data_IF_160579596625
#
_entry.id   IF_160579596625
#
_cell.length_a   1.000
_cell.length_b   1.000
_cell.length_c   1.000
_cell.angle_alpha   90.00
_cell.angle_beta   90.00
_cell.angle_gamma   90.00
#
_symmetry.space_group_name_H-M   'P 1'
#
loop_
_entity.id
_entity.type
_entity.pdbx_description
1 polymer ?
#
# COMPACT_ATOMS: atom_id res chain seq x y z
N UNK A 1 -22.53 30.13 31.74
CA UNK A 1 -21.42 28.90 32.29
C UNK A 1 -21.23 28.12 30.86
N UNK A 2 -20.42 28.48 30.05
CA UNK A 2 -19.93 27.65 28.78
C UNK A 2 -19.06 26.89 29.04
N UNK A 3 -18.71 25.60 30.12
CA UNK A 3 -18.24 24.62 30.76
C UNK A 3 -18.06 23.65 29.87
N UNK A 4 -19.16 23.08 29.19
CA UNK A 4 -19.42 21.95 28.50
C UNK A 4 -18.47 21.77 27.34
N UNK A 5 -18.48 22.93 26.29
CA UNK A 5 -17.58 22.01 25.27
C UNK A 5 -15.92 21.64 25.16
N UNK A 6 -15.74 22.81 26.65
CA UNK A 6 -14.02 22.35 27.05
C UNK A 6 -13.90 21.15 27.56
N UNK A 7 -14.52 20.66 28.35
CA UNK A 7 -14.50 19.12 28.86
C UNK A 7 -15.02 17.85 27.70
N UNK A 8 -16.06 18.04 26.88
CA UNK A 8 -16.18 17.67 25.58
C UNK A 8 -14.83 17.49 24.36
N UNK A 9 -13.85 18.58 24.45
CA UNK A 9 -12.46 18.33 23.92
C UNK A 9 -11.55 17.87 24.46
N UNK A 10 -11.73 18.11 25.88
CA UNK A 10 -11.17 17.49 26.92
C UNK A 10 -10.75 15.38 26.57
N UNK A 11 -12.02 15.23 26.48
CA UNK A 11 -12.26 13.47 26.80
C UNK A 11 -12.11 13.58 25.03
N UNK A 12 -12.23 13.93 24.10
CA UNK A 12 -11.67 13.75 22.87
C UNK A 12 -10.75 13.74 22.72
N UNK A 13 -9.50 14.31 23.59
CA UNK A 13 -8.10 14.48 23.01
C UNK A 13 -7.87 13.24 23.91
N UNK A 14 -8.08 13.04 25.23
CA UNK A 14 -7.78 11.90 25.89
C UNK A 14 -8.12 10.48 25.31
N UNK A 15 -9.03 10.84 24.88
CA UNK A 15 -9.57 9.37 23.70
C UNK A 15 -8.78 8.90 22.60
N UNK A 16 -8.25 9.86 22.02
CA UNK A 16 -7.60 10.25 20.90
C UNK A 16 -5.97 9.90 20.84
N UNK A 17 -5.31 10.36 22.37
CA UNK A 17 -4.19 9.71 22.92
C UNK A 17 -3.97 8.64 23.39
N UNK A 18 -5.13 7.93 23.74
CA UNK A 18 -5.36 6.76 24.13
C UNK A 18 -5.08 5.60 23.02
N UNK A 19 -5.88 6.29 22.12
CA UNK A 19 -5.83 5.15 20.66
C UNK A 19 -4.31 5.17 20.16
N UNK A 20 -3.10 6.56 20.36
CA UNK A 20 -2.38 7.06 19.71
C UNK A 20 -1.22 5.66 20.50
N UNK A 21 -1.41 5.77 22.13
CA UNK A 21 -0.55 5.02 22.76
C UNK A 21 -0.63 3.44 22.87
N UNK A 22 -2.17 3.10 22.07
CA UNK A 22 -2.33 1.43 22.23
C UNK A 22 -2.21 0.97 20.65
N UNK A 23 -1.59 2.31 19.59
CA UNK A 23 -1.30 1.82 18.30
C UNK A 23 0.37 2.19 18.61
N UNK A 24 0.96 2.37 19.37
CA UNK A 24 2.37 2.73 19.82
C UNK A 24 2.90 1.29 20.39
N UNK A 25 2.24 1.00 20.40
CA UNK A 25 2.22 -0.63 21.81
C UNK A 25 1.99 -1.45 20.80
N UNK A 26 1.17 -1.78 19.46
CA UNK A 26 1.23 -2.64 18.89
C UNK A 26 0.07 -3.57 19.08
N UNK A 27 -1.11 -2.90 19.91
CA UNK A 27 -2.14 -3.17 20.38
C UNK A 27 -2.81 -3.66 19.19
N UNK A 28 -3.59 -4.88 18.70
CA UNK A 28 -4.63 -4.76 17.34
C UNK A 28 -6.39 -4.62 18.33
N UNK A 29 -6.69 -3.78 17.93
CA UNK A 29 -7.93 -3.60 18.18
C UNK A 29 -8.93 -3.91 17.58
N UNK A 30 -8.69 -4.46 16.22
CA UNK A 30 -9.51 -5.29 15.27
C UNK A 30 -10.19 -6.70 16.19
N UNK A 31 -9.42 -7.33 16.94
CA UNK A 31 -9.96 -8.41 17.75
C UNK A 31 -11.22 -7.78 18.90
N UNK A 32 -11.33 -7.02 19.38
CA UNK A 32 -11.90 -6.36 20.52
C UNK A 32 -13.55 -5.87 19.81
N UNK A 33 -13.64 -6.43 19.06
CA UNK A 33 -15.30 -6.79 18.17
C UNK A 33 -15.24 -5.47 17.14
N UNK A 34 -16.68 -5.08 17.24
CA UNK A 34 -17.52 -4.30 15.75
C UNK A 34 -16.95 -3.23 16.68
N UNK A 35 -16.93 -2.36 18.05
CA UNK A 35 -16.44 -1.02 18.11
C UNK A 35 -14.55 -1.23 17.99
N UNK A 36 -14.09 -2.49 18.04
CA UNK A 36 -12.38 -2.36 17.87
C UNK A 36 -12.26 -1.97 16.42
N UNK A 37 -13.30 -2.78 15.42
CA UNK A 37 -13.01 -2.24 13.73
C UNK A 37 -13.11 -0.65 13.49
N UNK A 38 -13.84 -0.07 14.41
CA UNK A 38 -14.46 1.66 14.00
C UNK A 38 -13.49 2.03 14.54
N UNK A 39 -12.95 1.55 15.91
CA UNK A 39 -11.32 2.37 16.62
C UNK A 39 -10.18 2.41 14.84
N UNK A 40 -10.18 1.18 14.73
CA UNK A 40 -9.17 0.55 14.20
C UNK A 40 -9.32 1.21 12.65
N UNK A 41 -10.22 1.89 12.16
CA UNK A 41 -10.57 2.57 10.71
C UNK A 41 -10.25 3.45 10.64
N UNK A 42 -10.50 4.16 12.43
CA UNK A 42 -10.50 5.78 12.53
C UNK A 42 -8.91 5.85 12.75
N UNK A 43 -8.36 4.84 13.61
CA UNK A 43 -6.54 4.84 13.58
C UNK A 43 -6.22 4.96 12.08
N UNK A 44 -6.38 4.32 11.35
CA UNK A 44 -6.00 4.44 9.78
C UNK A 44 -5.98 5.32 9.16
N UNK A 45 -7.50 6.06 9.77
CA UNK A 45 -7.66 7.66 9.00
C UNK A 45 -6.79 8.89 9.79
N UNK A 46 -6.81 8.39 10.99
CA UNK A 46 -6.51 9.94 11.73
C UNK A 46 -4.35 9.68 12.17
N UNK A 47 -3.83 8.48 11.62
CA UNK A 47 -2.80 8.38 11.63
C UNK A 47 -2.20 7.47 13.44
N UNK A 48 -3.50 7.49 13.93
CA UNK A 48 -3.55 7.07 15.85
C UNK A 48 -2.88 5.73 15.64
N UNK A 49 -3.10 5.01 14.71
CA UNK A 49 -3.19 3.31 14.71
C UNK A 49 -1.62 3.11 14.50
N UNK A 50 -0.56 4.17 14.46
CA UNK A 50 0.39 3.40 13.86
C UNK A 50 1.44 2.35 14.72
N UNK A 51 2.37 1.94 14.33
CA UNK A 51 3.45 1.46 15.31
C UNK A 51 4.64 2.20 14.92
N UNK A 52 5.05 2.91 16.34
CA UNK A 52 7.02 3.55 15.94
C UNK A 52 7.80 2.42 16.37
N UNK A 53 8.11 1.18 15.59
CA UNK A 53 9.24 0.29 15.78
C UNK A 53 10.47 0.60 15.14
N UNK A 54 10.78 2.30 15.72
CA UNK A 54 12.54 2.83 14.86
C UNK A 54 13.65 2.42 15.82
N UNK A 55 13.73 1.28 16.62
CA UNK A 55 14.60 0.71 17.53
C UNK A 55 13.94 -0.40 18.19
N UNK A 56 12.77 -1.30 17.63
CA UNK A 56 12.57 -2.61 17.91
C UNK A 56 14.04 -3.67 17.19
N UNK A 57 14.39 -4.91 17.43
CA UNK A 57 15.67 -5.27 17.36
C UNK A 57 15.15 -6.95 16.45
N UNK A 58 13.33 -6.28 15.86
CA UNK A 58 13.18 -7.48 15.25
C UNK A 58 13.89 -7.35 13.90
N UNK A 59 13.56 -8.75 12.91
CA UNK A 59 13.96 -8.46 11.27
C UNK A 59 14.02 -7.34 10.79
N UNK A 60 14.66 -6.58 10.57
CA UNK A 60 14.36 -5.38 9.43
C UNK A 60 14.27 -5.81 7.95
N UNK A 61 12.69 -6.20 7.86
CA UNK A 61 12.27 -6.51 6.76
C UNK A 61 11.06 -6.02 6.55
N UNK A 62 11.55 -5.04 4.94
CA UNK A 62 10.73 -3.77 4.46
C UNK A 62 10.11 -3.98 3.15
N UNK A 63 8.99 -4.37 3.14
CA UNK A 63 7.81 -4.64 1.94
C UNK A 63 8.24 -3.25 1.02
N UNK A 64 8.76 -3.58 -0.33
CA UNK A 64 8.99 -2.49 -1.76
C UNK A 64 7.83 -3.14 -2.47
N UNK A 65 7.70 -2.13 -2.96
CA UNK A 65 6.56 -2.38 -3.84
C UNK A 65 7.37 -1.79 -5.27
N UNK A 66 7.02 -2.07 -6.31
CA UNK A 66 7.65 -2.39 -7.52
C UNK A 66 6.36 -2.04 -8.43
N UNK A 67 6.26 -1.38 -9.53
CA UNK A 67 5.46 -1.12 -10.96
C UNK A 67 6.10 -1.25 -12.46
N UNK A 68 6.33 -2.33 -12.95
CA UNK A 68 6.48 -2.39 -14.19
C UNK A 68 5.68 -2.25 -14.88
N UNK A 69 5.89 -0.95 -16.15
CA UNK A 69 4.96 -0.98 -16.60
C UNK A 69 5.65 -1.59 -18.36
N UNK A 70 5.10 -1.97 -19.24
CA UNK A 70 5.62 -2.79 -20.33
C UNK A 70 4.61 -2.18 -21.46
N UNK A 71 5.06 -1.30 -22.44
CA UNK A 71 4.85 -0.76 -23.33
C UNK A 71 4.36 -1.74 -24.82
N UNK A 72 4.03 -1.05 -25.95
CA UNK A 72 3.33 -1.98 -26.99
C UNK A 72 4.65 -2.89 -27.85
N UNK A 73 5.86 -2.26 -27.37
CA UNK A 73 7.68 -2.72 -28.09
C UNK A 73 7.34 -3.53 -27.37
N UNK A 74 7.16 -3.60 -25.93
CA UNK A 74 7.47 -4.84 -24.88
C UNK A 74 9.07 -4.21 -24.39
N UNK A 75 9.59 -3.18 -24.27
CA UNK A 75 10.29 -2.49 -23.42
C UNK A 75 9.50 -2.37 -22.05
N UNK A 76 10.43 -2.69 -20.95
CA UNK A 76 9.90 -2.63 -19.50
C UNK A 76 10.47 -1.05 -18.76
N UNK A 77 9.42 -0.76 -18.09
CA UNK A 77 10.24 0.76 -17.21
C UNK A 77 9.88 0.29 -15.53
N UNK A 78 10.74 0.05 -14.73
CA UNK A 78 10.00 -0.02 -13.41
C UNK A 78 10.41 1.02 -12.59
N UNK A 79 9.31 1.26 -11.92
CA UNK A 79 8.94 2.26 -11.26
C UNK A 79 8.48 2.04 -9.63
N UNK A 80 9.76 2.20 -8.71
CA UNK A 80 9.88 1.74 -7.54
C UNK A 80 9.30 2.71 -6.71
N UNK A 81 7.84 2.79 -5.77
CA UNK A 81 6.94 3.14 -5.28
C UNK A 81 7.94 3.72 -3.88
N UNK A 82 8.34 5.11 -3.65
CA UNK A 82 9.24 5.25 -2.61
C UNK A 82 10.31 6.35 -3.06
N UNK A 83 10.83 6.31 -4.03
CA UNK A 83 11.89 7.24 -4.37
C UNK A 83 11.40 8.66 -4.65
N UNK A 84 11.33 9.76 -3.90
CA UNK A 84 11.78 11.02 -4.62
C UNK A 84 10.58 11.83 -3.97
N UNK A 85 9.46 12.07 -3.64
CA UNK A 85 8.35 13.03 -3.64
C UNK A 85 8.71 13.69 -2.85
N UNK A 86 8.51 12.98 -1.38
CA UNK A 86 8.53 13.48 -0.07
C UNK A 86 8.66 12.81 0.96
N UNK A 87 9.41 13.07 2.01
CA UNK A 87 9.44 11.70 3.02
C UNK A 87 7.86 11.36 3.21
N UNK A 88 6.65 12.23 3.68
CA UNK A 88 5.50 11.77 3.86
C UNK A 88 4.44 10.77 2.66
N UNK A 89 4.83 11.23 1.21
CA UNK A 89 4.66 10.23 0.44
C UNK A 89 5.47 8.72 0.48
N UNK A 90 6.65 8.69 0.78
CA UNK A 90 7.89 7.50 1.17
C UNK A 90 6.82 6.90 2.28
N UNK A 91 6.66 7.21 3.50
CA UNK A 91 5.40 6.92 4.85
C UNK A 91 4.32 6.11 4.35
N UNK A 92 4.04 6.74 3.01
CA UNK A 92 2.47 6.33 2.70
C UNK A 92 2.95 5.58 1.72
N UNK A 93 3.65 5.06 0.86
CA UNK A 93 3.89 4.11 0.08
C UNK A 93 4.54 2.96 0.94
N UNK A 94 5.65 3.05 1.78
CA UNK A 94 5.49 1.50 3.03
C UNK A 94 4.59 1.67 3.40
N UNK A 95 3.66 2.25 3.85
CA UNK A 95 1.98 1.76 4.60
C UNK A 95 1.19 0.89 3.66
N UNK A 96 1.05 1.36 2.53
CA UNK A 96 0.27 0.34 1.27
C UNK A 96 1.22 -0.93 1.29
N UNK A 97 2.66 -0.94 1.16
CA UNK A 97 3.27 -2.02 0.70
C UNK A 97 3.52 -3.17 2.09
N UNK A 98 3.23 -2.49 3.43
CA UNK A 98 2.47 -3.23 4.35
C UNK A 98 1.25 -3.69 4.60
N UNK A 99 0.47 -3.17 3.68
CA UNK A 99 -1.17 -3.68 3.82
C UNK A 99 -1.27 -4.81 2.94
N UNK A 100 -0.01 -4.82 1.88
CA UNK A 100 -0.43 -6.13 1.42
C UNK A 100 -0.16 -7.67 2.11
N UNK A 101 0.46 -7.68 3.19
CA UNK A 101 1.25 -8.42 4.53
C UNK A 101 -0.08 -9.00 4.86
N UNK A 102 -1.12 -7.94 5.53
CA UNK A 102 -1.95 -8.27 6.38
C UNK A 102 -3.26 -8.23 5.55
N UNK A 103 -3.50 -7.53 4.44
CA UNK A 103 -4.88 -7.68 3.74
C UNK A 103 -5.43 -9.12 3.03
N UNK A 104 -6.69 -9.48 2.81
CA UNK A 104 -7.11 -10.78 2.66
C UNK A 104 -7.07 -10.86 1.26
N UNK A 105 -6.68 -12.23 0.42
CA UNK A 105 -6.32 -12.30 -0.85
C UNK A 105 -7.38 -11.06 -1.52
N UNK A 106 -8.12 -11.00 -1.50
CA UNK A 106 -9.34 -10.31 -2.62
C UNK A 106 -8.84 -9.14 -2.30
N UNK A 107 -8.93 -8.70 -1.24
CA UNK A 107 -8.48 -6.91 -0.88
C UNK A 107 -7.22 -6.64 -1.81
N UNK A 108 -6.03 -7.76 -1.47
CA UNK A 108 -4.89 -7.86 -2.02
C UNK A 108 -4.95 -7.20 -3.29
N UNK A 109 -5.44 -8.59 -4.27
CA UNK A 109 -5.79 -8.01 -5.87
C UNK A 109 -6.20 -6.73 -6.17
N UNK A 110 -7.40 -5.88 -5.15
CA UNK A 110 -8.21 -4.59 -5.69
C UNK A 110 -7.28 -3.67 -5.71
N UNK A 111 -6.52 -3.71 -4.40
CA UNK A 111 -4.81 -3.01 -4.36
C UNK A 111 -3.88 -3.00 -5.70
N UNK A 112 -3.78 -3.68 -5.81
CA UNK A 112 -3.12 -3.81 -7.24
C UNK A 112 -3.81 -3.62 -8.58
N UNK A 113 -5.07 -3.32 -8.47
CA UNK A 113 -5.60 -3.43 -9.82
C UNK A 113 -5.86 -1.65 -9.43
N UNK A 114 -6.20 -1.24 -8.66
CA UNK A 114 -6.34 0.43 -8.77
C UNK A 114 -5.15 1.19 -8.56
N UNK A 115 -3.59 0.68 -8.20
CA UNK A 115 -2.28 0.58 -8.47
C UNK A 115 -2.35 0.98 -10.43
N UNK A 116 -2.35 -0.39 -11.01
CA UNK A 116 -2.41 -0.74 -12.12
C UNK A 116 -3.00 0.33 -13.05
N UNK A 117 -4.02 0.63 -12.28
CA UNK A 117 -5.37 1.47 -13.34
C UNK A 117 -4.46 2.88 -13.50
N UNK A 118 -4.22 3.13 -11.88
CA UNK A 118 -3.08 4.81 -11.94
C UNK A 118 -1.92 4.52 -12.86
N UNK A 119 -1.82 3.54 -13.02
CA UNK A 119 -0.06 3.33 -13.66
C UNK A 119 -0.63 3.54 -15.73
N UNK A 120 -1.64 2.92 -15.77
CA UNK A 120 -2.65 3.02 -17.09
C UNK A 120 -3.05 4.16 -17.67
N UNK A 121 -3.24 5.20 -16.58
CA UNK A 121 -3.28 6.34 -16.74
C UNK A 121 -2.44 7.51 -16.90
N UNK A 122 -1.07 7.20 -16.27
CA UNK A 122 0.36 8.09 -16.59
C UNK A 122 0.84 7.27 -17.98
N UNK A 123 0.80 5.89 -18.45
CA UNK A 123 1.57 5.35 -19.65
C UNK A 123 0.50 4.91 -20.04
N UNK A 124 -0.26 6.21 -21.07
CA UNK A 124 -1.03 5.54 -22.43
C UNK A 124 -0.80 4.25 -22.93
N UNK A 125 0.67 4.73 -23.43
CA UNK A 125 1.31 3.45 -23.67
C UNK A 125 1.31 1.92 -23.32
N UNK A 126 1.57 1.86 -22.80
CA UNK A 126 1.23 0.75 -21.51
C UNK A 126 0.30 -0.63 -22.19
N UNK A 127 0.97 -1.22 -22.14
CA UNK A 127 0.00 -2.79 -23.11
C UNK A 127 -0.43 -3.66 -21.32
N UNK A 128 0.95 -3.78 -20.76
CA UNK A 128 0.94 -4.56 -19.74
C UNK A 128 1.53 -3.73 -18.08
N UNK A 129 0.91 -4.11 -17.01
CA UNK A 129 1.51 -3.45 -15.98
C UNK A 129 1.46 -4.75 -14.96
N UNK A 130 2.45 -4.57 -14.20
CA UNK A 130 2.98 -5.84 -13.00
C UNK A 130 3.40 -4.84 -11.78
N UNK A 131 2.33 -5.81 -11.04
CA UNK A 131 2.45 -4.81 -9.47
C UNK A 131 3.13 -5.95 -8.57
N UNK A 132 4.27 -5.83 -8.41
CA UNK A 132 5.53 -6.77 -7.41
C UNK A 132 5.66 -6.01 -6.09
N UNK A 133 5.26 -6.90 -5.31
CA UNK A 133 5.93 -6.64 -3.81
C UNK A 133 7.01 -7.24 -3.43
N UNK A 134 7.90 -6.83 -2.70
CA UNK A 134 9.22 -7.90 -2.54
C UNK A 134 9.50 -7.72 -0.80
N UNK A 135 9.59 -8.60 -0.21
CA UNK A 135 10.43 -8.15 0.88
C UNK A 135 12.08 -8.56 1.25
N UNK A 136 12.20 -7.37 1.26
CA UNK A 136 13.67 -6.97 1.76
C UNK A 136 14.20 -7.09 3.10
N UNK A 137 14.72 -7.94 3.22
CA UNK A 137 15.30 -8.39 4.78
C UNK A 137 16.65 -7.27 4.76
N UNK A 138 16.71 -6.63 5.66
CA UNK A 138 18.33 -5.98 5.53
C UNK A 138 19.39 -6.64 6.76
N UNK A 139 20.10 -6.43 6.51
CA UNK A 139 21.07 -6.69 7.37
C UNK A 139 21.98 -6.27 7.95
N UNK A 140 22.35 -6.15 9.58
CA UNK A 140 22.97 -4.92 10.15
C UNK A 140 24.31 -5.02 9.58
N UNK A 141 24.81 -4.13 9.95
CA UNK A 141 26.57 -4.04 9.31
C UNK A 141 27.55 -4.94 9.80
N UNK A 142 27.50 -5.32 11.09
CA UNK A 142 28.10 -6.29 11.83
C UNK A 142 27.83 -7.47 11.36
N UNK A 143 26.49 -7.67 11.18
CA UNK A 143 26.28 -9.33 9.97
C UNK A 143 26.60 -9.39 8.96
N UNK A 144 26.92 -7.69 8.23
CA UNK A 144 26.99 -7.96 6.55
C UNK A 144 28.69 -8.08 7.31
N UNK A 145 29.20 -7.64 7.68
CA UNK A 145 31.05 -7.72 8.05
C UNK A 145 30.99 -9.43 8.16
N UNK A 146 30.34 -10.03 8.76
CA UNK A 146 30.43 -12.05 9.27
C UNK A 146 29.94 -12.31 7.78
N UNK A 147 29.92 -11.97 6.66
CA UNK A 147 29.50 -12.56 5.37
C UNK A 147 27.42 -12.59 5.09
N UNK A 148 27.05 -12.31 5.87
CA UNK A 148 25.57 -12.60 5.63
C UNK A 148 24.99 -11.27 4.55
N UNK A 149 24.47 -11.79 3.39
CA UNK A 149 24.00 -10.84 2.66
C UNK A 149 22.37 -10.34 2.39
N UNK A 150 22.14 -9.23 2.43
CA UNK A 150 20.77 -8.99 2.28
C UNK A 150 20.01 -9.89 1.46
N UNK A 151 18.71 -10.14 1.93
CA UNK A 151 17.99 -11.36 1.24
C UNK A 151 16.88 -10.17 0.52
N UNK A 152 16.49 -10.75 -0.78
CA UNK A 152 15.18 -10.20 -1.65
C UNK A 152 14.08 -11.40 -1.83
N UNK A 153 13.23 -11.62 -1.25
CA UNK A 153 11.86 -12.27 -1.88
C UNK A 153 10.97 -11.96 -1.77
N UNK A 154 10.00 -12.57 -3.37
CA UNK A 154 8.73 -12.10 -3.78
C UNK A 154 7.76 -12.86 -2.89
N UNK A 155 6.71 -11.08 -2.36
CA UNK A 155 5.63 -11.69 -1.50
C UNK A 155 4.78 -11.80 -2.42
N UNK A 156 4.56 -11.10 -3.51
CA UNK A 156 3.43 -10.76 -4.11
C UNK A 156 3.77 -10.63 -5.66
N UNK A 157 2.84 -11.06 -6.62
CA UNK A 157 2.84 -10.58 -8.36
C UNK A 157 1.40 -10.32 -8.76
N UNK A 158 1.52 -9.74 -9.57
CA UNK A 158 0.08 -9.71 -10.69
C UNK A 158 0.28 -8.86 -11.44
N UNK A 159 -0.54 -9.38 -12.51
CA UNK A 159 -0.32 -8.67 -13.94
C UNK A 159 -1.87 -8.24 -14.46
N UNK A 160 -1.23 -6.97 -15.22
CA UNK A 160 -2.96 -6.04 -15.54
C UNK A 160 -2.34 -5.96 -17.58
N UNK A 161 -3.56 -6.40 -17.94
CA UNK A 161 -3.33 -6.12 -19.30
C UNK A 161 -4.05 -4.84 -19.95
N UNK A 162 -4.23 -4.18 -20.37
CA UNK A 162 -5.61 -3.21 -21.05
C UNK A 162 -6.33 -4.17 -22.19
N UNK A 163 -7.35 -4.07 -22.06
CA UNK A 163 -8.79 -4.32 -22.57
C UNK A 163 -8.63 -4.00 -23.89
N UNK A 164 -8.48 -5.23 -24.69
CA UNK A 164 -8.55 -4.00 -26.55
C UNK A 164 -9.90 -3.81 -26.87
N UNK A 165 -9.68 -2.59 -27.34
CA UNK A 165 -10.90 -2.13 -27.72
C UNK A 165 -11.37 -3.25 -28.83
N UNK A 166 -13.07 -3.13 -28.57
CA UNK A 166 -13.41 -4.53 -28.80
C UNK A 166 -13.61 -3.47 -30.41
N UNK A 167 -13.35 -3.88 -31.44
CA UNK A 167 -13.51 -3.53 -32.83
C UNK A 167 -15.08 -3.90 -33.32
N UNK A 168 -16.44 -2.53 -32.99
CA UNK A 168 -16.94 -2.97 -33.22
C UNK A 168 -17.47 -3.15 -35.13
N UNK A 169 -17.78 -4.20 -34.98
CA UNK A 169 -18.05 -4.56 -36.33
C UNK A 169 -19.04 -3.66 -36.82
N UNK A 170 -18.35 -3.32 -38.16
CA UNK A 170 -19.39 -2.17 -39.20
C UNK A 170 -19.72 -3.65 -39.72
N UNK A 171 -20.94 -4.43 -39.38
CA UNK A 171 -21.95 -4.35 -40.45
C UNK A 171 -22.72 -2.98 -40.80
N UNK A 172 -22.60 -2.51 -42.41
CA UNK A 172 -22.63 -3.04 -43.01
C UNK A 172 -23.86 -3.58 -43.83
N UNK A 173 -24.62 -2.73 -43.13
CA UNK A 173 -26.02 -2.80 -44.32
C UNK A 173 -25.67 -1.36 -45.19
N UNK A 174 -25.36 -2.21 -46.48
CA UNK A 174 -25.55 -2.03 -47.91
C UNK A 174 -27.13 -2.36 -48.24
N UNK A 175 -27.95 -1.44 -48.75
CA UNK A 175 -28.91 -1.91 -49.01
C UNK A 175 -29.40 -0.73 -49.53
N UNK A 176 -28.78 0.01 -51.14
CA UNK A 176 -29.15 0.36 -52.13
C UNK A 176 -30.66 -0.13 -52.59
N UNK A 177 -31.32 0.27 -53.49
CA UNK A 177 -32.10 0.12 -54.27
C UNK A 177 -33.70 0.94 -53.94
#
# INVERSE_FOLDING_TARGET
MRSTPRRWLLVLAAAHLLLVTLGAAGVELREVGPIGRLLDHYGLASGAGCEYDFFTSRDHGQFVLHVDVIDAEGRRTTHSLGTGASHEAELRVAHIAGEFETAEPALRRELAKSLAAKMFERHPEAREVVVRVEYFVVVLMDEHRSGREPRVSRFYDARFRKPRPRLEARHGSAHSG
#
